data_IF_702744255870
#
_entry.id   IF_702744255870
#
_cell.length_a   1.000
_cell.length_b   1.000
_cell.length_c   1.000
_cell.angle_alpha   90.00
_cell.angle_beta   90.00
_cell.angle_gamma   90.00
#
_symmetry.space_group_name_H-M   'P 1'
#
loop_
_entity.id
_entity.type
_entity.pdbx_description
1 polymer ?
#
# COMPACT_ATOMS: atom_id res chain seq x y z
N UNK A 1 -74.15 169.42 43.96
CA UNK A 1 -72.29 169.60 43.80
C UNK A 1 -72.00 169.86 45.27
N UNK A 2 -70.77 169.66 45.38
CA UNK A 2 -69.85 169.59 46.39
C UNK A 2 -70.18 168.27 47.55
N UNK A 3 -69.23 167.60 47.56
CA UNK A 3 -69.20 166.68 48.97
C UNK A 3 -69.89 165.18 48.51
N UNK A 4 -69.39 165.30 46.89
CA UNK A 4 -69.18 163.99 46.28
C UNK A 4 -68.14 162.87 46.54
N UNK A 5 -67.06 164.10 47.75
CA UNK A 5 -65.86 164.10 48.43
C UNK A 5 -65.51 163.68 49.21
N UNK A 6 -66.24 163.68 50.40
CA UNK A 6 -66.65 163.32 51.95
C UNK A 6 -67.04 161.30 51.87
N UNK A 7 -67.77 161.46 50.58
CA UNK A 7 -68.19 159.62 50.01
C UNK A 7 -67.25 159.05 49.90
N UNK A 8 -65.52 159.45 49.86
CA UNK A 8 -64.44 159.17 48.83
C UNK A 8 -63.36 158.42 50.34
N UNK A 9 -63.13 159.78 51.24
CA UNK A 9 -62.14 159.61 52.04
C UNK A 9 -62.63 158.70 53.66
N UNK A 10 -63.92 158.72 53.54
CA UNK A 10 -64.32 158.04 54.43
C UNK A 10 -64.58 156.29 53.92
N UNK A 11 -64.82 156.00 53.00
CA UNK A 11 -65.36 155.12 52.22
C UNK A 11 -63.60 153.88 52.65
N UNK A 12 -62.50 154.79 52.38
CA UNK A 12 -60.83 154.39 52.85
C UNK A 12 -60.83 153.87 54.22
N UNK A 13 -61.46 154.48 55.12
CA UNK A 13 -61.23 154.22 56.11
C UNK A 13 -62.08 153.12 56.47
N UNK A 14 -63.01 152.86 55.73
CA UNK A 14 -64.49 151.77 56.03
C UNK A 14 -63.76 150.60 55.34
N UNK A 15 -62.74 150.63 54.57
CA UNK A 15 -61.78 149.82 53.67
C UNK A 15 -61.00 149.00 54.55
N UNK A 16 -60.13 149.94 55.27
CA UNK A 16 -58.83 149.55 56.33
C UNK A 16 -59.93 148.86 57.29
N UNK A 17 -61.01 149.29 57.94
CA UNK A 17 -61.43 148.67 58.93
C UNK A 17 -61.81 147.18 58.48
N UNK A 18 -62.61 146.98 57.59
CA UNK A 18 -62.71 145.96 57.62
C UNK A 18 -62.21 144.64 57.16
N UNK A 19 -61.00 144.83 56.56
CA UNK A 19 -59.75 143.58 56.20
C UNK A 19 -59.36 143.62 57.23
N UNK A 20 -58.69 144.10 58.74
CA UNK A 20 -57.95 143.72 60.18
C UNK A 20 -59.12 142.81 60.77
N UNK A 21 -60.53 143.10 60.42
CA UNK A 21 -61.52 142.83 61.76
C UNK A 21 -61.97 141.10 60.65
N UNK A 22 -61.71 141.15 59.59
CA UNK A 22 -62.02 139.60 58.72
C UNK A 22 -60.44 138.76 58.77
N UNK A 23 -59.61 139.21 59.01
CA UNK A 23 -58.30 138.58 58.84
C UNK A 23 -57.95 137.85 60.33
N UNK A 24 -58.40 138.95 61.36
CA UNK A 24 -57.89 138.50 62.34
C UNK A 24 -59.46 137.08 63.36
N UNK A 25 -60.29 137.35 62.72
CA UNK A 25 -61.47 136.00 62.85
C UNK A 25 -60.98 134.67 62.09
N UNK A 26 -60.41 134.89 60.75
CA UNK A 26 -59.69 134.23 60.02
C UNK A 26 -58.57 133.59 61.14
N UNK A 27 -57.46 134.25 61.63
CA UNK A 27 -56.08 133.52 61.82
C UNK A 27 -56.92 132.76 63.52
N UNK A 28 -58.10 133.54 63.99
CA UNK A 28 -58.53 132.70 65.58
C UNK A 28 -58.94 131.52 65.22
N UNK A 29 -60.15 131.81 64.30
CA UNK A 29 -60.53 130.31 63.77
C UNK A 29 -59.48 128.95 63.07
N UNK A 30 -58.70 129.44 62.45
CA UNK A 30 -57.24 128.80 62.17
C UNK A 30 -56.77 128.26 63.05
N UNK A 31 -56.22 129.16 64.34
CA UNK A 31 -55.73 128.96 65.97
C UNK A 31 -56.56 127.90 66.47
N UNK A 32 -57.40 128.09 66.64
CA UNK A 32 -58.91 127.35 66.98
C UNK A 32 -58.76 126.09 66.39
N UNK A 33 -58.78 126.00 65.14
CA UNK A 33 -58.74 124.66 64.29
C UNK A 33 -57.71 123.55 64.41
N UNK A 34 -55.74 124.69 64.50
CA UNK A 34 -54.88 124.24 64.99
C UNK A 34 -54.80 123.59 66.41
N UNK A 35 -55.31 124.07 67.26
CA UNK A 35 -55.65 123.51 68.25
C UNK A 35 -56.64 122.40 68.58
N UNK A 36 -57.72 122.55 68.31
CA UNK A 36 -58.32 121.51 67.94
C UNK A 36 -57.79 119.96 67.45
N UNK A 37 -57.25 120.19 66.23
CA UNK A 37 -56.47 119.34 65.56
C UNK A 37 -55.00 118.39 66.53
N UNK A 38 -54.69 119.81 66.86
CA UNK A 38 -53.54 119.32 68.56
C UNK A 38 -53.63 118.79 69.38
N UNK A 39 -55.42 118.85 69.77
CA UNK A 39 -56.06 118.07 71.45
C UNK A 39 -56.24 116.73 70.20
N UNK A 40 -57.23 116.90 69.40
CA UNK A 40 -57.10 115.27 68.41
C UNK A 40 -56.14 114.45 68.42
N UNK A 41 -54.63 114.77 67.77
CA UNK A 41 -53.74 114.57 67.77
C UNK A 41 -52.99 114.07 69.10
N UNK A 42 -52.77 114.70 69.95
CA UNK A 42 -52.82 114.36 71.89
C UNK A 42 -53.55 113.43 72.37
N UNK A 43 -54.85 113.29 71.98
CA UNK A 43 -56.04 112.26 72.39
C UNK A 43 -55.50 110.93 71.55
N UNK A 44 -55.30 111.44 70.16
CA UNK A 44 -54.97 109.78 69.80
C UNK A 44 -53.69 108.61 69.80
N UNK A 45 -52.76 110.06 70.38
CA UNK A 45 -51.43 109.76 70.58
C UNK A 45 -51.29 108.81 72.10
N UNK A 46 -52.31 109.75 73.08
CA UNK A 46 -52.98 108.88 74.04
C UNK A 46 -53.36 107.27 74.36
N UNK A 47 -55.01 107.29 73.35
CA UNK A 47 -55.18 106.34 72.75
C UNK A 47 -54.22 105.25 72.68
N UNK A 48 -53.47 105.40 71.47
CA UNK A 48 -52.08 104.64 70.64
C UNK A 48 -51.09 104.28 72.07
N UNK A 49 -51.00 105.24 73.01
CA UNK A 49 -50.05 104.85 74.23
C UNK A 49 -50.90 104.00 75.07
N UNK A 50 -52.22 104.13 75.80
CA UNK A 50 -52.95 102.86 76.45
C UNK A 50 -53.04 101.80 75.70
N UNK A 51 -52.93 101.88 74.02
CA UNK A 51 -53.44 100.06 73.79
C UNK A 51 -52.16 99.51 73.58
N UNK A 52 -51.29 100.54 73.38
CA UNK A 52 -49.65 99.92 73.23
C UNK A 52 -49.31 99.01 74.62
N UNK A 53 -49.56 99.77 75.71
CA UNK A 53 -49.37 99.21 77.23
C UNK A 53 -50.64 98.63 77.55
N UNK A 54 -51.64 98.22 77.04
CA UNK A 54 -52.25 96.73 77.20
C UNK A 54 -51.86 95.61 76.31
N UNK A 55 -51.61 95.95 75.26
CA UNK A 55 -50.80 94.98 74.18
C UNK A 55 -49.33 94.38 75.01
N UNK A 56 -49.07 95.39 75.50
CA UNK A 56 -47.60 94.86 76.12
C UNK A 56 -47.87 94.49 77.89
N UNK A 57 -48.68 94.44 78.45
CA UNK A 57 -49.29 93.79 79.05
C UNK A 57 -49.90 92.47 78.86
N UNK A 58 -50.97 92.18 77.97
CA UNK A 58 -51.33 91.23 77.68
C UNK A 58 -50.24 89.91 77.15
N UNK A 59 -49.13 90.86 76.32
CA UNK A 59 -48.07 90.03 76.01
C UNK A 59 -47.12 89.42 77.35
N UNK A 60 -46.82 89.92 78.11
CA UNK A 60 -46.03 90.25 79.41
C UNK A 60 -46.94 89.00 80.29
N UNK A 61 -48.36 89.06 80.26
CA UNK A 61 -48.98 88.05 80.81
C UNK A 61 -49.14 86.31 80.28
N UNK A 62 -49.11 86.26 78.70
CA UNK A 62 -48.69 85.46 77.46
C UNK A 62 -47.15 84.87 78.31
N UNK A 63 -46.29 85.94 78.13
CA UNK A 63 -44.87 85.03 78.47
C UNK A 63 -44.79 84.80 79.96
N UNK A 64 -45.72 85.17 80.98
CA UNK A 64 -45.54 84.43 82.39
C UNK A 64 -46.42 83.27 82.59
N UNK A 65 -47.56 83.15 81.81
CA UNK A 65 -48.29 81.89 81.56
C UNK A 65 -47.56 81.09 81.03
N UNK A 66 -46.43 81.32 80.08
CA UNK A 66 -45.75 80.03 79.01
C UNK A 66 -44.93 79.48 80.01
N UNK A 67 -44.11 80.66 80.61
CA UNK A 67 -43.04 80.60 81.12
C UNK A 67 -43.53 79.49 82.77
N UNK A 68 -44.78 79.82 83.12
CA UNK A 68 -45.20 79.04 84.38
C UNK A 68 -45.77 77.43 83.24
N UNK A 69 -46.36 77.45 82.69
CA UNK A 69 -46.36 75.99 82.34
C UNK A 69 -45.17 75.17 81.61
N UNK A 70 -44.01 76.07 81.74
CA UNK A 70 -42.61 75.71 81.28
C UNK A 70 -42.30 75.04 82.60
N UNK A 71 -42.46 76.36 83.17
CA UNK A 71 -41.93 75.64 85.26
C UNK A 71 -42.78 74.22 85.87
N UNK A 72 -43.77 74.26 85.53
CA UNK A 72 -45.29 73.21 85.70
C UNK A 72 -44.68 71.98 85.05
N UNK A 73 -44.08 72.42 83.40
CA UNK A 73 -44.14 71.19 83.05
C UNK A 73 -42.79 70.01 83.35
N UNK A 74 -41.55 70.92 83.90
CA UNK A 74 -40.27 70.92 84.45
C UNK A 74 -40.30 70.40 86.39
N UNK A 75 -41.20 70.79 86.75
CA UNK A 75 -40.98 70.75 88.28
C UNK A 75 -42.57 69.56 88.68
N UNK A 76 -43.17 69.38 88.08
CA UNK A 76 -44.62 68.25 88.23
C UNK A 76 -44.13 66.80 87.73
N UNK A 77 -44.32 66.35 88.96
CA UNK A 77 -43.79 64.83 88.75
C UNK A 77 -44.72 63.73 87.59
N UNK A 78 -45.60 64.27 87.57
CA UNK A 78 -46.84 63.72 86.94
C UNK A 78 -46.81 63.79 85.37
N UNK A 79 -45.99 65.07 85.15
CA UNK A 79 -46.38 65.46 83.76
C UNK A 79 -44.28 64.49 82.92
N UNK A 80 -43.61 64.47 83.63
CA UNK A 80 -42.70 64.56 83.33
C UNK A 80 -42.90 62.63 83.39
N UNK A 81 -43.58 61.59 84.09
CA UNK A 81 -43.97 60.85 83.94
C UNK A 81 -44.90 60.24 82.77
N UNK A 82 -45.70 61.05 82.85
CA UNK A 82 -46.43 61.23 81.53
C UNK A 82 -45.62 61.02 79.66
N UNK A 83 -44.56 61.81 80.26
CA UNK A 83 -43.69 62.11 78.90
C UNK A 83 -43.27 61.07 78.47
N UNK A 84 -42.45 60.47 79.74
CA UNK A 84 -41.63 58.97 79.93
C UNK A 84 -42.58 57.99 79.16
N UNK A 85 -43.67 57.64 79.86
CA UNK A 85 -44.31 56.73 79.35
C UNK A 85 -45.05 56.79 77.70
N UNK A 86 -44.79 58.17 77.41
CA UNK A 86 -45.20 58.23 76.09
C UNK A 86 -43.83 58.31 74.84
N UNK A 87 -42.96 58.43 75.97
CA UNK A 87 -41.28 58.25 74.98
C UNK A 87 -41.23 56.71 74.92
N UNK A 88 -41.77 55.90 76.23
CA UNK A 88 -41.90 54.84 76.24
C UNK A 88 -42.38 53.72 75.28
N UNK A 89 -43.80 54.54 74.60
CA UNK A 89 -44.88 53.76 74.34
C UNK A 89 -44.62 54.18 72.45
N UNK A 90 -43.88 55.52 72.02
CA UNK A 90 -43.18 55.62 70.93
C UNK A 90 -42.14 54.57 70.40
N UNK A 91 -41.36 54.42 71.68
CA UNK A 91 -40.56 52.93 71.40
C UNK A 91 -40.48 51.84 71.04
N UNK A 92 -41.85 51.16 71.75
CA UNK A 92 -42.60 50.11 71.92
C UNK A 92 -43.00 49.95 70.06
N UNK A 93 -43.53 51.17 69.69
CA UNK A 93 -44.48 51.42 68.32
C UNK A 93 -43.21 51.24 67.19
N UNK A 94 -41.87 51.75 67.17
CA UNK A 94 -40.88 51.75 66.98
C UNK A 94 -40.17 49.85 66.70
N UNK A 95 -40.01 49.70 68.07
CA UNK A 95 -39.93 48.28 68.03
C UNK A 95 -40.46 47.07 66.98
N UNK A 96 -41.98 47.28 67.90
CA UNK A 96 -42.79 46.66 66.99
C UNK A 96 -42.59 46.68 65.17
N UNK A 97 -42.53 48.12 64.27
CA UNK A 97 -42.46 48.09 63.35
C UNK A 97 -40.85 47.25 63.38
N UNK A 98 -39.99 47.22 63.70
CA UNK A 98 -38.63 46.38 63.46
C UNK A 98 -38.87 45.35 63.71
N UNK A 99 -39.85 44.87 64.27
CA UNK A 99 -39.72 43.53 64.60
C UNK A 99 -41.06 42.72 63.60
N UNK A 100 -41.49 43.46 63.04
CA UNK A 100 -42.52 43.22 62.07
C UNK A 100 -41.92 43.64 60.54
N UNK A 101 -40.90 43.71 60.31
CA UNK A 101 -39.68 44.29 59.11
C UNK A 101 -38.95 42.87 59.45
N UNK A 102 -38.62 42.65 60.08
CA UNK A 102 -37.14 41.38 60.00
C UNK A 102 -38.13 39.78 60.64
N UNK A 103 -39.76 39.60 60.78
CA UNK A 103 -40.32 38.72 60.52
C UNK A 103 -40.65 38.95 59.08
N UNK A 104 -41.06 40.38 58.21
CA UNK A 104 -41.03 39.66 56.89
C UNK A 104 -39.63 39.60 55.76
N UNK A 105 -38.87 40.20 56.78
CA UNK A 105 -37.37 39.76 56.26
C UNK A 105 -37.13 38.29 56.45
N UNK A 106 -37.04 37.53 57.10
CA UNK A 106 -37.24 36.17 57.53
C UNK A 106 -38.13 35.57 56.38
N UNK A 107 -39.36 35.98 56.57
CA UNK A 107 -40.60 34.91 55.48
C UNK A 107 -40.02 35.16 54.57
N UNK A 108 -39.46 35.82 53.26
CA UNK A 108 -38.72 36.38 52.60
C UNK A 108 -37.96 35.37 51.95
N UNK A 109 -37.01 35.41 53.19
CA UNK A 109 -35.56 34.37 53.01
C UNK A 109 -35.90 33.14 52.91
N UNK A 110 -37.01 32.96 53.55
CA UNK A 110 -37.81 31.21 53.86
C UNK A 110 -38.42 31.37 52.14
N UNK A 111 -38.79 31.99 51.49
CA UNK A 111 -39.46 31.82 50.51
C UNK A 111 -38.44 31.94 49.33
N UNK A 112 -37.54 32.59 49.07
CA UNK A 112 -36.64 32.38 48.36
C UNK A 112 -35.79 31.37 48.33
N UNK A 113 -35.13 30.62 49.46
CA UNK A 113 -34.58 29.10 49.86
C UNK A 113 -35.96 28.32 49.47
N UNK A 114 -36.88 28.24 49.02
CA UNK A 114 -37.89 27.18 48.82
C UNK A 114 -37.75 27.34 47.34
N UNK A 115 -37.99 28.57 46.38
CA UNK A 115 -37.84 29.11 45.47
C UNK A 115 -36.29 27.99 44.98
N UNK A 116 -35.18 28.30 45.51
CA UNK A 116 -34.03 27.52 45.36
C UNK A 116 -33.86 26.44 45.27
N UNK A 117 -34.55 25.79 46.02
CA UNK A 117 -34.69 24.31 46.56
C UNK A 117 -35.40 23.98 45.15
N UNK A 118 -36.55 24.25 45.24
CA UNK A 118 -37.33 24.12 43.95
C UNK A 118 -36.19 24.02 41.83
N UNK A 119 -36.13 25.24 42.19
CA UNK A 119 -35.34 25.19 40.55
C UNK A 119 -34.22 24.31 40.98
N UNK A 120 -33.37 24.11 42.09
CA UNK A 120 -32.57 22.94 41.99
C UNK A 120 -33.04 21.39 42.04
N UNK A 121 -34.01 21.13 42.48
CA UNK A 121 -34.97 19.61 41.95
C UNK A 121 -35.09 19.53 40.57
N UNK A 122 -35.59 20.67 40.12
CA UNK A 122 -35.96 20.54 38.69
C UNK A 122 -34.60 20.46 37.40
N UNK A 123 -33.43 21.13 38.13
CA UNK A 123 -32.53 20.79 37.58
C UNK A 123 -31.82 19.32 37.91
N UNK A 124 -31.70 18.78 38.69
CA UNK A 124 -31.68 17.36 39.12
C UNK A 124 -32.55 16.47 38.63
N UNK A 125 -33.35 16.58 38.33
CA UNK A 125 -34.37 15.74 37.72
C UNK A 125 -34.24 16.01 35.88
N UNK A 126 -33.75 17.18 35.63
CA UNK A 126 -33.60 17.04 34.06
C UNK A 126 -32.02 16.22 33.82
N UNK A 127 -31.69 16.46 34.92
CA UNK A 127 -29.83 15.92 34.69
C UNK A 127 -30.21 14.08 34.69
N UNK A 128 -30.77 13.79 35.86
CA UNK A 128 -31.22 12.29 35.73
C UNK A 128 -31.98 11.60 34.64
N UNK A 129 -32.87 12.31 34.20
CA UNK A 129 -33.57 11.76 32.68
C UNK A 129 -32.27 12.01 31.76
N UNK A 130 -31.65 12.83 31.42
CA UNK A 130 -30.75 12.98 30.54
C UNK A 130 -29.41 12.08 30.37
N UNK A 131 -29.30 11.61 31.66
CA UNK A 131 -28.36 10.31 32.35
C UNK A 131 -29.06 9.25 31.70
N UNK A 132 -30.49 9.21 32.16
CA UNK A 132 -30.90 7.92 31.51
C UNK A 132 -31.34 7.75 30.21
N UNK A 133 -31.19 8.89 29.18
CA UNK A 133 -31.46 8.95 28.49
C UNK A 133 -30.00 8.08 27.47
N UNK A 134 -28.92 9.24 28.09
CA UNK A 134 -27.65 8.66 27.49
C UNK A 134 -27.28 7.09 27.84
N UNK A 135 -27.42 5.93 29.10
CA UNK A 135 -27.71 5.40 29.39
C UNK A 135 -28.80 4.40 28.08
N UNK A 136 -29.72 4.17 27.93
CA UNK A 136 -30.38 3.67 27.27
C UNK A 136 -30.15 3.96 25.47
N UNK A 137 -29.46 5.27 25.17
CA UNK A 137 -28.76 5.01 23.92
C UNK A 137 -27.82 4.15 23.61
N UNK A 138 -26.63 4.32 24.70
CA UNK A 138 -25.69 2.97 24.94
C UNK A 138 -25.61 1.63 24.69
N UNK A 139 -26.90 1.13 25.88
CA UNK A 139 -28.12 0.01 25.79
C UNK A 139 -28.30 -0.06 24.47
N UNK A 140 -28.98 0.55 23.52
CA UNK A 140 -29.39 0.57 21.97
C UNK A 140 -28.04 -0.01 21.41
N UNK A 141 -26.83 1.13 21.32
CA UNK A 141 -25.50 0.66 20.44
C UNK A 141 -25.00 -0.98 20.59
N UNK A 142 -25.28 -1.27 22.50
CA UNK A 142 -24.47 -2.20 22.50
C UNK A 142 -25.35 -3.61 21.90
N UNK A 143 -26.64 -2.93 21.90
CA UNK A 143 -27.52 -4.28 21.28
C UNK A 143 -27.31 -4.37 19.49
N UNK A 144 -27.06 -3.22 19.37
CA UNK A 144 -27.04 -2.99 17.71
C UNK A 144 -25.67 -3.64 17.34
N UNK A 145 -24.61 -3.35 18.29
CA UNK A 145 -23.50 -4.26 18.10
C UNK A 145 -23.38 -5.46 18.50
N UNK A 146 -23.94 -5.98 19.11
CA UNK A 146 -24.08 -7.46 19.01
C UNK A 146 -24.77 -7.80 18.23
N UNK A 147 -25.24 -7.16 17.18
CA UNK A 147 -26.63 -7.72 16.21
C UNK A 147 -25.41 -7.82 15.35
N UNK A 148 -24.84 -6.94 15.00
CA UNK A 148 -23.89 -7.13 13.92
C UNK A 148 -22.99 -7.95 13.95
N UNK A 149 -22.72 -8.18 14.91
CA UNK A 149 -21.44 -8.94 15.36
C UNK A 149 -22.08 -10.65 14.99
N UNK A 150 -23.24 -10.97 15.67
CA UNK A 150 -23.85 -12.03 15.04
C UNK A 150 -24.14 -12.74 13.51
N UNK A 151 -24.55 -11.32 13.21
CA UNK A 151 -24.38 -11.55 11.59
C UNK A 151 -22.83 -11.55 10.65
N UNK A 152 -21.98 -11.10 11.58
CA UNK A 152 -20.72 -11.92 11.20
C UNK A 152 -20.53 -13.17 11.15
N UNK A 153 -20.80 -12.96 12.57
CA UNK A 153 -20.84 -15.08 12.43
C UNK A 153 -21.59 -15.79 11.85
N UNK A 154 -22.58 -15.62 11.16
CA UNK A 154 -23.34 -16.02 10.25
C UNK A 154 -22.99 -16.02 8.96
N UNK A 155 -22.84 -14.87 8.43
CA UNK A 155 -21.75 -14.90 7.39
C UNK A 155 -20.55 -15.49 7.06
N UNK A 156 -19.55 -15.77 8.15
CA UNK A 156 -18.44 -16.75 8.12
C UNK A 156 -19.15 -17.93 7.67
N UNK A 157 -19.95 -18.23 8.70
CA UNK A 157 -20.25 -19.78 8.60
C UNK A 157 -21.11 -20.04 7.84
N UNK A 158 -22.31 -19.45 6.65
CA UNK A 158 -22.03 -19.66 5.67
C UNK A 158 -20.49 -19.49 4.50
N UNK A 159 -19.64 -18.83 4.26
CA UNK A 159 -18.67 -18.73 3.76
C UNK A 159 -18.34 -19.89 4.01
N UNK A 160 -18.03 -20.75 5.13
CA UNK A 160 -17.20 -21.94 4.89
C UNK A 160 -18.54 -22.88 4.58
N UNK A 161 -19.69 -23.20 4.59
CA UNK A 161 -20.81 -23.98 3.68
C UNK A 161 -20.60 -23.62 2.34
N UNK A 162 -20.28 -22.79 1.46
CA UNK A 162 -19.86 -22.40 0.35
C UNK A 162 -18.75 -23.00 -0.06
N UNK A 163 -17.68 -22.80 0.48
CA UNK A 163 -16.19 -23.25 0.54
C UNK A 163 -16.40 -24.69 0.67
N UNK A 164 -17.02 -25.57 1.44
CA UNK A 164 -17.48 -27.49 1.63
C UNK A 164 -18.29 -27.47 0.03
N UNK A 165 -19.06 -26.96 0.34
CA UNK A 165 -19.67 -27.13 -0.83
C UNK A 165 -18.74 -27.20 -2.51
N UNK A 166 -18.14 -26.56 -2.75
CA UNK A 166 -16.95 -26.20 -3.75
C UNK A 166 -15.66 -27.15 -3.51
N UNK A 167 -15.58 -27.68 -2.52
CA UNK A 167 -14.66 -28.33 -1.93
C UNK A 167 -15.08 -29.94 -2.43
N UNK A 168 -16.75 -30.00 -2.47
CA UNK A 168 -17.31 -31.40 -2.71
C UNK A 168 -17.42 -31.25 -4.24
N UNK A 169 -17.45 -30.46 -5.73
CA UNK A 169 -17.83 -30.28 -6.62
C UNK A 169 -16.71 -30.59 -6.99
N UNK A 170 -15.65 -30.04 -6.32
CA UNK A 170 -13.85 -30.59 -7.29
C UNK A 170 -13.38 -31.38 -6.82
N UNK A 171 -13.84 -32.17 -5.55
CA UNK A 171 -13.57 -33.59 -5.50
C UNK A 171 -14.44 -34.75 -6.62
N UNK A 172 -15.70 -34.32 -6.64
CA UNK A 172 -16.29 -35.00 -8.05
C UNK A 172 -15.62 -35.27 -9.11
N UNK A 173 -15.03 -33.50 -9.34
CA UNK A 173 -14.38 -33.76 -10.55
C UNK A 173 -13.20 -34.39 -10.47
N UNK A 174 -12.15 -34.06 -9.48
CA UNK A 174 -11.22 -35.01 -9.17
C UNK A 174 -11.15 -36.58 -9.62
N UNK A 175 -12.71 -36.41 -8.93
CA UNK A 175 -12.50 -38.27 -8.57
C UNK A 175 -13.03 -38.82 -10.59
N UNK A 176 -14.05 -38.16 -11.17
CA UNK A 176 -13.84 -38.19 -12.56
C UNK A 176 -13.01 -38.41 -13.40
N UNK A 177 -11.81 -37.15 -13.19
CA UNK A 177 -10.47 -37.61 -13.71
C UNK A 177 -9.61 -38.29 -13.28
N UNK A 178 -9.31 -39.55 -12.19
CA UNK A 178 -9.01 -40.32 -11.66
C UNK A 178 -9.60 -41.49 -12.62
N UNK A 179 -10.64 -41.56 -12.64
CA UNK A 179 -11.46 -42.26 -13.17
C UNK A 179 -11.62 -43.03 -14.49
N UNK A 180 -11.52 -41.77 -15.63
CA UNK A 180 -10.65 -41.37 -17.00
C UNK A 180 -8.97 -42.01 -17.01
N UNK A 181 -8.31 -41.58 -16.12
CA UNK A 181 -6.94 -41.96 -16.38
C UNK A 181 -7.14 -43.39 -15.92
N UNK A 182 -8.03 -43.81 -15.33
CA UNK A 182 -7.76 -45.60 -14.97
C UNK A 182 -8.30 -46.28 -16.10
N UNK A 183 -9.22 -45.76 -16.74
CA UNK A 183 -10.45 -46.36 -18.10
C UNK A 183 -9.18 -46.26 -19.41
N UNK A 184 -8.51 -44.89 -19.29
CA UNK A 184 -7.68 -44.71 -20.35
C UNK A 184 -6.24 -46.09 -19.87
N UNK A 185 -6.17 -45.94 -19.23
CA UNK A 185 -4.65 -46.94 -18.72
C UNK A 185 -4.84 -48.01 -19.23
N UNK A 186 -6.27 -48.32 -18.92
CA UNK A 186 -6.75 -49.52 -18.85
C UNK A 186 -6.86 -50.28 -20.55
N UNK A 187 -7.63 -49.52 -21.07
CA UNK A 187 -7.48 -49.47 -22.21
C UNK A 187 -6.13 -49.41 -23.46
N UNK A 188 -5.47 -48.56 -22.79
CA UNK A 188 -3.86 -48.96 -23.57
C UNK A 188 -3.27 -50.15 -23.26
N UNK A 189 -3.45 -50.73 -21.81
CA UNK A 189 -2.74 -52.05 -21.52
C UNK A 189 -3.57 -53.10 -22.60
N UNK A 190 -4.88 -52.97 -22.68
CA UNK A 190 -5.46 -53.81 -23.82
C UNK A 190 -5.01 -54.19 -25.15
N UNK A 191 -5.29 -52.99 -25.21
CA UNK A 191 -3.94 -52.00 -26.56
C UNK A 191 -3.12 -52.82 -26.73
N UNK A 192 -2.10 -52.85 -25.91
CA UNK A 192 -0.97 -52.91 -25.97
C UNK A 192 -0.76 -54.87 -26.10
N UNK A 193 -1.59 -55.51 -25.41
CA UNK A 193 -2.03 -56.76 -25.30
C UNK A 193 -2.34 -56.93 -26.02
N UNK A 194 -3.45 -56.50 -27.12
CA UNK A 194 -3.61 -57.05 -28.56
C UNK A 194 -2.82 -57.00 -29.85
N UNK A 195 -1.42 -56.10 -29.82
CA UNK A 195 -0.96 -55.82 -30.42
C UNK A 195 0.51 -56.91 -30.15
N UNK A 196 0.90 -57.07 -28.91
CA UNK A 196 1.60 -58.14 -28.73
C UNK A 196 1.22 -59.38 -28.74
N UNK A 197 -0.02 -60.10 -28.86
CA UNK A 197 -1.00 -61.21 -29.35
C UNK A 197 -0.83 -61.10 -30.77
N UNK A 198 -1.13 -60.15 -31.36
CA UNK A 198 -0.69 -59.88 -33.17
C UNK A 198 0.49 -60.44 -33.57
N UNK A 199 1.75 -59.34 -33.23
CA UNK A 199 3.06 -59.77 -33.53
C UNK A 199 3.17 -61.48 -33.31
N UNK A 200 2.92 -61.48 -31.86
CA UNK A 200 3.09 -62.97 -31.57
C UNK A 200 2.57 -63.71 -32.32
N UNK A 201 1.28 -63.52 -32.87
CA UNK A 201 0.63 -64.27 -34.30
C UNK A 201 1.47 -64.57 -35.36
N UNK A 202 1.55 -62.95 -35.90
CA UNK A 202 2.91 -62.93 -37.25
C UNK A 202 4.06 -63.62 -36.85
N UNK A 203 4.72 -63.66 -35.91
CA UNK A 203 5.80 -64.85 -35.91
C UNK A 203 5.78 -66.17 -36.15
N UNK A 204 4.55 -66.35 -35.11
CA UNK A 204 4.16 -67.80 -35.52
C UNK A 204 4.30 -68.24 -36.52
N UNK A 205 3.05 -67.88 -37.27
CA UNK A 205 3.10 -67.56 -39.11
C UNK A 205 4.40 -67.46 -39.99
N UNK A 206 4.83 -66.93 -39.54
CA UNK A 206 6.28 -66.82 -40.44
C UNK A 206 7.00 -67.68 -40.34
N UNK A 207 7.15 -68.07 -38.90
CA UNK A 207 8.09 -69.30 -38.67
C UNK A 207 7.52 -70.63 -39.22
N UNK A 208 6.14 -71.18 -39.58
CA UNK A 208 5.44 -72.17 -39.99
C UNK A 208 6.01 -71.83 -41.46
N UNK A 209 5.84 -70.83 -42.26
CA UNK A 209 6.01 -70.86 -43.09
C UNK A 209 7.72 -70.89 -43.87
N UNK A 210 8.34 -70.49 -43.14
CA UNK A 210 10.21 -70.50 -43.01
C UNK A 210 9.88 -72.03 -43.03
N UNK A 211 9.67 -73.05 -41.93
CA UNK A 211 10.00 -74.31 -42.05
C UNK A 211 8.84 -74.84 -42.78
N UNK A 212 7.84 -74.52 -43.62
CA UNK A 212 7.42 -75.35 -44.66
C UNK A 212 8.46 -74.78 -46.20
N UNK A 213 8.89 -73.61 -45.96
CA UNK A 213 9.75 -73.46 -47.15
C UNK A 213 11.00 -74.12 -47.36
N UNK A 214 11.87 -74.52 -45.83
CA UNK A 214 12.80 -75.17 -45.60
C UNK A 214 12.57 -76.80 -45.71
N UNK A 215 11.75 -77.08 -45.90
CA UNK A 215 11.00 -78.44 -45.82
C UNK A 215 10.78 -78.74 -47.22
N UNK A 216 9.86 -78.31 -48.08
CA UNK A 216 9.91 -78.04 -49.56
C UNK A 216 11.40 -78.08 -50.34
N UNK A 217 12.36 -77.53 -49.88
CA UNK A 217 13.61 -76.89 -50.49
C UNK A 217 14.44 -78.27 -50.25
N UNK A 218 14.30 -78.99 -49.05
CA UNK A 218 15.09 -80.41 -48.76
C UNK A 218 14.43 -81.58 -49.52
N UNK A 219 13.26 -81.36 -49.82
CA UNK A 219 12.42 -82.30 -50.92
C UNK A 219 12.76 -81.71 -52.11
N UNK A 220 12.93 -80.47 -52.61
CA UNK A 220 13.53 -80.30 -54.01
C UNK A 220 15.22 -81.01 -54.24
N UNK A 221 16.05 -80.47 -53.05
CA UNK A 221 17.29 -81.16 -53.14
C UNK A 221 17.19 -82.64 -53.33
N UNK A 222 15.96 -83.54 -52.27
CA UNK A 222 16.50 -84.55 -52.38
C UNK A 222 15.95 -85.53 -53.51
N UNK A 223 14.73 -85.24 -54.10
CA UNK A 223 14.49 -85.23 -55.56
C UNK A 223 15.82 -85.37 -56.81
N UNK A 224 16.57 -83.52 -57.08
CA UNK A 224 17.63 -83.64 -57.41
C UNK A 224 18.70 -84.30 -57.19
N UNK A 225 18.69 -85.41 -55.82
CA UNK A 225 19.92 -85.86 -55.90
C UNK A 225 19.33 -87.27 -55.84
N UNK A 226 18.16 -87.34 -55.98
CA UNK A 226 17.78 -88.75 -56.67
C UNK A 226 17.99 -89.17 -57.90
N UNK A 227 17.74 -87.68 -58.74
CA UNK A 227 17.63 -87.39 -60.07
C UNK A 227 19.52 -88.07 -60.78
N UNK A 228 20.15 -87.44 -59.96
CA UNK A 228 21.77 -87.31 -59.69
C UNK A 228 22.04 -88.85 -59.99
N UNK A 229 21.60 -89.41 -58.51
CA UNK A 229 22.11 -90.79 -58.79
C UNK A 229 21.73 -91.66 -60.09
N UNK A 230 20.17 -91.54 -59.84
CA UNK A 230 19.97 -92.45 -61.44
C UNK A 230 21.00 -92.05 -62.70
N UNK A 231 21.39 -90.83 -62.51
CA UNK A 231 22.27 -90.75 -64.03
C UNK A 231 23.50 -91.03 -63.56
N UNK A 232 24.16 -91.02 -62.67
CA UNK A 232 25.37 -91.48 -62.23
C UNK A 232 25.50 -93.29 -62.51
N UNK A 233 24.65 -93.69 -61.54
CA UNK A 233 24.46 -94.99 -61.96
C UNK A 233 24.09 -95.65 -63.66
N UNK A 234 23.29 -95.28 -64.42
CA UNK A 234 23.14 -95.34 -65.88
C UNK A 234 24.67 -94.83 -66.49
N UNK A 235 25.37 -94.02 -65.74
CA UNK A 235 26.79 -93.80 -66.29
C UNK A 235 27.76 -94.97 -66.17
N UNK A 236 27.68 -95.37 -65.19
CA UNK A 236 28.52 -96.38 -64.63
C UNK A 236 28.30 -97.37 -65.03
N UNK A 237 26.94 -97.99 -65.32
CA UNK A 237 26.79 -98.88 -66.14
C UNK A 237 26.55 -99.15 -67.78
N UNK A 238 27.01 -97.86 -68.35
CA UNK A 238 27.78 -97.43 -69.90
C UNK A 238 28.79 -97.58 -69.48
N UNK A 239 29.82 -97.04 -68.85
CA UNK A 239 30.82 -97.02 -68.59
C UNK A 239 31.46 -98.77 -68.56
N UNK A 240 30.88 -99.46 -67.40
CA UNK A 240 31.46 -101.34 -66.99
C UNK A 240 31.35 -101.51 -68.42
N UNK A 241 30.19 -101.27 -69.57
CA UNK A 241 29.70 -101.69 -70.62
C UNK A 241 31.12 -101.91 -71.43
N UNK A 242 31.60 -100.25 -71.75
CA UNK A 242 32.40 -100.16 -72.93
C UNK A 242 33.88 -100.46 -72.23
N UNK A 243 34.39 -100.78 -71.14
CA UNK A 243 35.36 -101.56 -70.11
C UNK A 243 35.25 -103.25 -70.72
N UNK A 244 33.82 -103.41 -70.48
CA UNK A 244 33.82 -104.61 -70.99
C UNK A 244 34.17 -105.26 -72.38
N UNK A 245 33.61 -104.75 -73.14
CA UNK A 245 33.93 -104.23 -74.74
C UNK A 245 35.87 -104.08 -75.02
N UNK A 246 35.91 -103.33 -74.25
CA UNK A 246 38.01 -103.26 -74.58
C UNK A 246 38.18 -104.46 -74.00
N UNK A 247 37.98 -105.17 -72.61
CA UNK A 247 38.40 -106.23 -72.41
C UNK A 247 38.30 -107.35 -73.46
N UNK A 248 37.14 -107.45 -73.75
CA UNK A 248 37.05 -108.81 -74.86
C UNK A 248 37.79 -108.88 -76.45
N UNK A 249 38.18 -107.10 -76.73
CA UNK A 249 39.25 -106.30 -77.78
C UNK A 249 40.32 -106.78 -77.63
N UNK A 250 40.52 -106.89 -76.46
CA UNK A 250 41.99 -106.72 -75.84
C UNK A 250 42.53 -108.49 -75.66
N UNK A 251 41.76 -109.20 -75.04
CA UNK A 251 41.56 -111.05 -74.88
C UNK A 251 41.72 -111.18 -76.52
N UNK A 252 41.08 -110.44 -77.38
CA UNK A 252 40.40 -111.29 -79.03
C UNK A 252 42.39 -110.61 -79.43
N UNK A 253 42.76 -109.64 -79.06
CA UNK A 253 44.01 -109.51 -79.65
C UNK A 253 45.28 -110.26 -79.27
N UNK A 254 44.72 -110.36 -77.78
CA UNK A 254 45.79 -111.40 -77.11
C UNK A 254 46.26 -112.40 -77.66
N UNK A 255 45.31 -113.47 -77.86
CA UNK A 255 45.25 -114.45 -78.54
C UNK A 255 45.55 -114.88 -80.30
N UNK A 256 45.62 -112.93 -80.88
CA UNK A 256 46.35 -113.16 -82.24
C UNK A 256 47.49 -112.67 -81.81
N UNK A 257 48.79 -111.55 -80.80
CA UNK A 257 49.44 -111.64 -80.77
C UNK A 257 50.48 -112.71 -80.12
N UNK A 258 49.49 -113.78 -79.67
CA UNK A 258 50.45 -115.17 -78.78
C UNK A 258 50.76 -115.96 -80.38
N UNK A 259 49.56 -115.99 -81.54
CA UNK A 259 49.72 -116.64 -82.68
C UNK A 259 50.76 -115.87 -83.43
N UNK A 260 50.98 -114.77 -83.87
CA UNK A 260 52.11 -113.91 -84.39
C UNK A 260 53.49 -113.73 -83.97
N UNK A 261 53.47 -114.04 -82.30
CA UNK A 261 54.90 -114.32 -81.45
C UNK A 261 55.54 -115.26 -82.31
N UNK A 262 54.89 -116.40 -81.89
CA UNK A 262 55.06 -117.79 -82.59
C UNK A 262 55.64 -117.93 -83.78
N UNK A 263 54.98 -116.94 -84.38
CA UNK A 263 55.56 -117.14 -86.11
C UNK A 263 56.72 -115.85 -86.29
N UNK A 264 56.66 -115.63 -85.55
CA UNK A 264 57.86 -113.89 -85.64
C UNK A 264 59.48 -114.97 -85.08
N UNK A 265 59.19 -115.53 -84.04
CA UNK A 265 60.09 -116.19 -84.00
C UNK A 265 60.90 -117.08 -84.49
N UNK A 266 60.11 -118.00 -85.54
CA UNK A 266 60.44 -118.69 -86.72
C UNK A 266 60.81 -117.93 -88.23
N UNK A 267 60.64 -116.69 -88.13
CA UNK A 267 60.96 -115.81 -89.16
C UNK A 267 62.09 -114.82 -89.08
N UNK A 268 62.10 -113.99 -87.71
CA UNK A 268 63.04 -113.59 -87.35
C UNK A 268 64.77 -113.93 -87.96
N UNK A 269 64.73 -115.22 -87.31
CA UNK A 269 66.00 -115.63 -87.41
C UNK A 269 66.32 -115.92 -89.02
N UNK A 270 65.73 -115.42 -89.91
CA UNK A 270 66.09 -115.34 -90.86
C UNK A 270 65.84 -114.01 -92.06
N UNK A 271 65.45 -113.20 -91.29
CA UNK A 271 65.15 -112.05 -91.56
C UNK A 271 66.27 -110.85 -91.06
N UNK A 272 66.94 -111.18 -90.02
CA UNK A 272 68.48 -110.60 -89.50
C UNK A 272 69.79 -110.25 -90.48
N UNK A 273 69.60 -111.45 -91.25
CA UNK A 273 70.66 -111.51 -92.15
C UNK A 273 70.56 -110.29 -93.48
N UNK A 274 69.07 -109.99 -93.79
CA UNK A 274 68.73 -109.05 -94.74
C UNK A 274 68.25 -107.70 -94.34
N UNK A 275 68.13 -107.33 -93.58
CA UNK A 275 67.64 -106.14 -92.42
C UNK A 275 68.83 -105.32 -92.69
N UNK A 276 69.68 -105.48 -92.98
CA UNK A 276 71.11 -104.39 -92.42
C UNK A 276 71.26 -103.57 -93.95
N UNK A 277 70.64 -103.99 -95.12
CA UNK A 277 70.50 -102.93 -96.28
C UNK A 277 69.30 -101.95 -96.68
N UNK A 278 68.08 -102.55 -95.90
CA UNK A 278 67.35 -101.51 -96.25
C UNK A 278 66.90 -100.16 -95.27
N UNK A 279 67.40 -99.85 -94.46
CA UNK A 279 67.27 -98.68 -93.28
C UNK A 279 67.58 -97.42 -93.57
N UNK A 280 68.50 -97.06 -94.51
CA UNK A 280 68.32 -96.13 -95.26
C UNK A 280 67.75 -95.19 -96.00
N UNK A 281 66.85 -95.70 -96.92
CA UNK A 281 65.83 -94.71 -97.23
C UNK A 281 65.14 -94.18 -96.56
N UNK A 282 64.24 -94.49 -95.50
CA UNK A 282 62.73 -94.51 -95.33
C UNK A 282 62.51 -93.11 -94.54
N UNK A 283 64.06 -92.09 -94.76
CA UNK A 283 64.15 -91.00 -93.27
C UNK A 283 63.89 -89.53 -93.65
N UNK A 284 63.87 -89.53 -95.22
CA UNK A 284 63.37 -88.12 -95.80
C UNK A 284 62.08 -87.68 -95.85
N UNK A 285 61.08 -89.03 -96.58
CA UNK A 285 60.35 -87.99 -96.32
C UNK A 285 58.62 -87.93 -95.40
N UNK A 286 59.40 -87.72 -94.26
CA UNK A 286 58.36 -87.43 -92.90
C UNK A 286 58.54 -85.84 -92.35
N UNK A 287 59.89 -85.39 -92.91
CA UNK A 287 60.29 -83.90 -92.65
C UNK A 287 59.50 -82.95 -92.94
N UNK A 288 58.70 -83.02 -94.10
CA UNK A 288 57.92 -81.55 -94.79
C UNK A 288 56.58 -81.32 -93.79
N UNK A 289 55.99 -82.39 -93.31
CA UNK A 289 54.49 -82.54 -93.33
C UNK A 289 54.67 -81.49 -91.65
N UNK A 290 55.61 -82.05 -90.96
CA UNK A 290 55.52 -80.92 -89.76
C UNK A 290 55.43 -79.44 -89.61
N UNK A 291 56.19 -78.76 -90.44
CA UNK A 291 56.32 -77.06 -90.29
C UNK A 291 55.55 -76.79 -90.68
N UNK A 292 54.18 -77.12 -92.02
CA UNK A 292 53.61 -76.43 -91.93
C UNK A 292 52.09 -75.85 -90.38
N UNK A 293 52.53 -77.25 -89.39
CA UNK A 293 51.13 -76.92 -88.08
C UNK A 293 51.77 -76.29 -87.32
N UNK A 294 53.33 -75.95 -87.30
CA UNK A 294 53.55 -74.89 -86.29
C UNK A 294 53.43 -73.41 -86.59
N UNK A 295 53.18 -72.84 -87.66
CA UNK A 295 52.99 -71.55 -88.22
C UNK A 295 51.39 -70.61 -87.43
N UNK A 296 50.46 -71.81 -87.87
CA UNK A 296 49.19 -71.51 -87.52
C UNK A 296 48.69 -71.65 -85.96
N UNK A 297 49.87 -72.02 -84.98
CA UNK A 297 49.53 -72.25 -83.84
C UNK A 297 50.28 -70.98 -82.93
N UNK A 298 51.31 -70.35 -83.49
CA UNK A 298 52.41 -69.23 -83.73
C UNK A 298 51.24 -67.87 -83.47
N UNK A 299 50.21 -67.61 -84.59
CA UNK A 299 49.66 -66.67 -84.98
C UNK A 299 48.58 -66.04 -83.64
N UNK A 300 47.80 -67.28 -83.04
CA UNK A 300 46.96 -67.95 -82.41
C UNK A 300 47.22 -67.50 -80.91
N UNK A 301 48.65 -67.88 -80.81
CA UNK A 301 48.79 -67.71 -79.26
C UNK A 301 49.30 -66.16 -79.45
N UNK A 302 49.45 -65.42 -80.45
CA UNK A 302 50.09 -63.82 -80.50
C UNK A 302 48.63 -62.80 -80.37
N UNK A 303 47.63 -63.51 -80.99
CA UNK A 303 46.39 -62.83 -80.67
C UNK A 303 45.38 -62.55 -79.38
N UNK A 304 45.65 -63.88 -78.88
CA UNK A 304 45.37 -63.89 -76.98
C UNK A 304 46.15 -62.97 -76.32
N UNK A 305 47.15 -62.57 -76.77
CA UNK A 305 48.46 -62.50 -75.67
C UNK A 305 47.88 -60.51 -75.76
N UNK A 306 47.80 -60.00 -77.11
CA UNK A 306 47.52 -58.60 -77.02
C UNK A 306 46.20 -58.96 -76.72
N UNK A 307 45.05 -58.98 -76.62
CA UNK A 307 43.77 -58.98 -76.01
C UNK A 307 43.65 -58.92 -74.42
N UNK A 308 44.66 -60.27 -74.15
CA UNK A 308 44.60 -59.97 -72.64
C UNK A 308 45.25 -58.71 -71.73
N UNK A 309 45.92 -57.92 -72.87
CA UNK A 309 47.10 -56.84 -72.70
C UNK A 309 46.21 -55.98 -72.38
N UNK A 310 45.13 -55.66 -73.28
CA UNK A 310 44.29 -55.00 -74.00
C UNK A 310 43.19 -54.57 -72.34
N UNK A 311 42.64 -55.86 -72.49
CA UNK A 311 41.46 -55.82 -71.21
C UNK A 311 42.19 -55.32 -69.99
N UNK A 312 43.20 -56.21 -69.62
CA UNK A 312 44.05 -55.39 -68.14
C UNK A 312 44.23 -54.00 -68.62
N UNK A 313 44.63 -53.26 -69.17
CA UNK A 313 44.70 -51.57 -69.53
C UNK A 313 43.35 -51.04 -69.15
N UNK A 314 42.44 -51.69 -69.94
CA UNK A 314 41.09 -50.98 -69.15
C UNK A 314 40.66 -51.35 -68.16
N UNK A 315 40.45 -52.60 -67.23
CA UNK A 315 40.03 -52.58 -66.23
C UNK A 315 41.05 -51.67 -64.86
N UNK A 316 42.62 -51.49 -65.69
CA UNK A 316 43.24 -50.59 -64.82
C UNK A 316 42.69 -48.93 -65.21
N UNK A 317 42.58 -48.64 -66.12
CA UNK A 317 41.90 -47.68 -66.44
C UNK A 317 40.57 -47.49 -65.29
N UNK A 318 39.75 -48.58 -65.77
CA UNK A 318 38.33 -48.26 -65.12
C UNK A 318 38.33 -48.10 -63.54
N UNK A 319 39.19 -48.60 -62.77
CA UNK A 319 39.92 -48.82 -61.57
C UNK A 319 40.45 -47.56 -61.30
N UNK A 320 41.38 -47.17 -62.24
CA UNK A 320 41.95 -45.53 -61.62
C UNK A 320 40.24 -44.07 -62.04
N UNK A 321 39.76 -44.81 -62.96
CA UNK A 321 38.33 -43.71 -63.03
C UNK A 321 37.79 -43.62 -61.82
N UNK A 322 37.34 -44.96 -61.03
CA UNK A 322 36.67 -44.91 -59.95
C UNK A 322 36.83 -44.66 -58.86
N UNK A 323 38.28 -44.53 -58.72
CA UNK A 323 39.25 -44.36 -57.74
C UNK A 323 39.27 -42.97 -57.46
N UNK A 324 39.22 -41.82 -58.68
CA UNK A 324 39.31 -40.51 -59.13
C UNK A 324 37.56 -39.70 -58.40
N UNK A 325 37.09 -40.73 -59.13
CA UNK A 325 35.08 -40.44 -58.79
C UNK A 325 34.84 -40.66 -56.75
N UNK A 326 35.24 -41.90 -56.41
CA UNK A 326 35.58 -41.30 -55.03
C UNK A 326 36.46 -40.51 -54.55
N UNK A 327 37.51 -40.08 -54.36
CA UNK A 327 38.15 -39.17 -54.40
C UNK A 327 37.46 -37.94 -54.61
N UNK A 328 36.78 -37.18 -55.44
CA UNK A 328 35.93 -36.30 -55.92
C UNK A 328 34.86 -36.11 -54.75
N UNK A 329 33.75 -37.16 -54.97
CA UNK A 329 32.77 -37.08 -54.15
C UNK A 329 33.28 -37.21 -52.47
N UNK A 330 34.27 -37.90 -52.33
CA UNK A 330 34.73 -37.59 -50.67
C UNK A 330 35.38 -35.96 -50.18
N UNK A 331 35.60 -35.12 -51.83
CA UNK A 331 36.23 -34.21 -51.62
C UNK A 331 34.87 -33.17 -51.26
N UNK A 332 34.05 -33.48 -51.43
CA UNK A 332 32.82 -32.58 -52.30
C UNK A 332 32.33 -32.61 -50.22
N UNK A 333 32.04 -34.22 -50.51
CA UNK A 333 31.42 -34.59 -48.61
C UNK A 333 31.80 -34.00 -47.81
N UNK A 334 33.67 -33.98 -47.87
CA UNK A 334 34.54 -33.10 -47.12
C UNK A 334 34.32 -31.75 -46.73
N UNK A 335 34.13 -30.63 -48.35
CA UNK A 335 33.47 -29.26 -47.94
C UNK A 335 32.45 -29.56 -47.96
N UNK A 336 31.33 -30.02 -48.00
CA UNK A 336 30.32 -29.53 -47.67
C UNK A 336 30.17 -29.82 -46.10
N UNK A 337 30.55 -30.81 -45.05
CA UNK A 337 30.84 -30.78 -44.10
C UNK A 337 31.88 -29.68 -43.47
N UNK A 338 32.31 -29.37 -44.08
CA UNK A 338 33.62 -28.42 -43.32
C UNK A 338 32.15 -26.79 -43.41
N UNK A 339 31.72 -26.86 -44.36
CA UNK A 339 30.24 -25.70 -44.65
C UNK A 339 29.59 -25.94 -43.54
N UNK A 340 29.02 -26.55 -43.27
CA UNK A 340 28.02 -26.92 -42.26
C UNK A 340 28.76 -27.06 -40.72
N UNK A 341 29.95 -27.59 -40.54
CA UNK A 341 30.74 -27.09 -39.09
C UNK A 341 30.76 -25.68 -39.36
N UNK A 342 31.27 -24.99 -40.24
CA UNK A 342 31.53 -23.48 -40.09
C UNK A 342 30.38 -22.60 -39.59
N UNK A 343 29.30 -22.91 -40.76
CA UNK A 343 27.81 -22.48 -40.39
C UNK A 343 27.31 -22.62 -38.82
N UNK A 344 27.46 -23.74 -38.53
CA UNK A 344 26.88 -24.31 -37.49
C UNK A 344 28.29 -23.21 -35.80
N UNK A 345 29.13 -23.39 -35.86
CA UNK A 345 30.32 -22.37 -35.37
C UNK A 345 30.03 -20.79 -35.00
N UNK A 346 29.80 -20.59 -36.27
CA UNK A 346 29.14 -19.45 -36.74
C UNK A 346 27.62 -18.57 -36.11
N UNK A 347 26.60 -19.63 -36.32
CA UNK A 347 25.24 -19.73 -35.22
C UNK A 347 25.55 -19.70 -33.96
N UNK A 348 26.18 -20.50 -33.65
CA UNK A 348 26.95 -20.93 -31.97
C UNK A 348 27.66 -19.96 -31.84
N UNK A 349 28.70 -18.95 -32.06
CA UNK A 349 28.81 -17.42 -31.58
C UNK A 349 27.88 -16.73 -31.58
N UNK A 350 27.31 -16.64 -32.50
CA UNK A 350 25.79 -15.50 -32.57
C UNK A 350 24.90 -15.78 -31.04
N UNK A 351 24.78 -17.43 -31.55
CA UNK A 351 23.72 -17.66 -29.90
C UNK A 351 24.63 -17.03 -28.44
N UNK A 352 25.89 -17.27 -28.34
CA UNK A 352 26.57 -16.79 -27.41
C UNK A 352 26.91 -15.07 -26.97
N UNK A 353 27.10 -14.51 -28.17
CA UNK A 353 26.59 -13.21 -28.48
C UNK A 353 25.58 -12.69 -27.39
N UNK A 354 24.29 -13.03 -28.23
CA UNK A 354 22.76 -12.58 -27.85
C UNK A 354 23.16 -12.72 -26.58
N UNK A 355 23.40 -14.51 -26.00
CA UNK A 355 23.25 -14.89 -24.54
C UNK A 355 24.00 -13.84 -23.56
N UNK A 356 25.60 -13.75 -24.08
CA UNK A 356 25.93 -12.15 -23.60
C UNK A 356 25.18 -10.99 -23.42
N UNK A 357 24.89 -10.26 -24.56
CA UNK A 357 23.77 -8.95 -24.61
C UNK A 357 22.66 -9.60 -23.31
N UNK A 358 22.03 -10.15 -23.61
CA UNK A 358 20.94 -10.52 -22.59
C UNK A 358 20.97 -10.74 -21.29
N UNK A 359 22.40 -11.13 -20.60
CA UNK A 359 23.07 -11.09 -19.67
C UNK A 359 23.52 -10.07 -18.85
N UNK A 360 23.85 -9.11 -20.22
CA UNK A 360 24.21 -7.38 -19.79
C UNK A 360 22.77 -7.17 -19.49
N UNK A 361 21.93 -6.72 -20.33
CA UNK A 361 20.38 -6.02 -20.36
C UNK A 361 19.77 -6.67 -18.98
N UNK A 362 19.99 -7.83 -18.85
CA UNK A 362 19.03 -7.93 -17.25
C UNK A 362 19.92 -7.83 -16.13
N UNK A 363 21.25 -7.85 -16.06
CA UNK A 363 22.28 -7.52 -15.45
C UNK A 363 21.65 -5.82 -14.99
N UNK A 364 21.74 -5.00 -16.31
CA UNK A 364 21.66 -3.28 -15.95
C UNK A 364 20.43 -3.07 -15.66
N UNK A 365 18.80 -4.31 -15.72
CA UNK A 365 17.91 -3.89 -15.41
C UNK A 365 18.24 -3.91 -13.91
N UNK A 366 18.31 -4.91 -13.42
CA UNK A 366 18.92 -5.32 -12.10
C UNK A 366 19.69 -4.01 -11.06
N UNK A 367 21.06 -3.46 -11.68
CA UNK A 367 21.39 -2.17 -11.25
C UNK A 367 20.29 -1.15 -11.23
N UNK A 368 19.80 -0.54 -12.01
CA UNK A 368 18.58 -0.03 -12.30
C UNK A 368 17.64 0.12 -11.13
N UNK A 369 17.14 -1.16 -10.80
CA UNK A 369 16.32 -1.33 -9.82
C UNK A 369 16.92 -1.19 -8.48
N UNK A 370 18.41 -1.92 -8.12
CA UNK A 370 19.05 -1.04 -6.94
C UNK A 370 19.49 0.09 -6.95
N UNK A 371 19.55 0.46 -7.59
CA UNK A 371 19.77 2.31 -7.89
C UNK A 371 18.36 3.37 -7.27
N UNK A 372 17.56 2.90 -7.89
CA UNK A 372 16.52 3.53 -7.51
C UNK A 372 15.65 3.11 -6.30
N UNK A 373 16.05 1.82 -5.76
CA UNK A 373 16.09 1.09 -4.25
C UNK A 373 16.56 2.32 -3.56
N UNK A 374 17.85 2.39 -3.45
CA UNK A 374 18.65 3.42 -3.02
C UNK A 374 18.40 4.83 -2.98
N UNK A 375 17.67 5.54 -4.55
CA UNK A 375 17.56 6.77 -4.26
C UNK A 375 16.08 6.89 -3.42
N UNK A 376 15.03 6.02 -3.58
CA UNK A 376 14.21 5.87 -2.78
C UNK A 376 14.25 6.18 -1.09
N UNK A 377 15.92 5.29 -0.76
CA UNK A 377 16.21 4.72 0.96
C UNK A 377 16.57 6.43 1.13
N UNK A 378 17.40 6.94 0.23
CA UNK A 378 18.03 8.34 0.53
C UNK A 378 17.14 9.01 0.43
N UNK A 379 15.71 9.29 -0.59
CA UNK A 379 15.11 10.76 -0.48
C UNK A 379 13.99 10.70 0.87
N UNK A 380 13.53 8.69 1.26
CA UNK A 380 13.16 8.82 2.82
C UNK A 380 13.81 9.46 3.47
N UNK A 381 15.15 9.05 3.87
CA UNK A 381 16.39 9.32 4.82
C UNK A 381 16.43 10.78 4.87
N UNK A 382 16.10 11.83 3.45
CA UNK A 382 16.67 13.03 3.38
C UNK A 382 15.20 13.61 4.40
N UNK A 383 13.82 13.09 3.43
CA UNK A 383 12.70 14.05 4.18
C UNK A 383 12.34 13.71 5.83
N UNK A 384 12.90 12.62 6.39
CA UNK A 384 13.23 12.10 7.54
C UNK A 384 13.61 13.12 8.23
N UNK A 385 15.12 13.40 7.89
CA UNK A 385 16.14 14.21 7.99
C UNK A 385 15.54 15.67 8.05
N UNK A 386 15.00 16.10 7.45
CA UNK A 386 14.16 17.41 6.89
C UNK A 386 13.10 17.69 8.32
N UNK A 387 11.99 16.63 8.97
CA UNK A 387 11.25 16.89 9.38
C UNK A 387 11.80 17.01 10.75
N UNK A 388 12.67 16.15 11.14
CA UNK A 388 13.97 16.12 12.43
C UNK A 388 14.61 17.59 12.70
N UNK A 389 15.12 18.42 11.39
CA UNK A 389 15.57 19.65 11.42
C UNK A 389 13.86 20.54 12.09
N UNK A 390 13.25 20.33 10.74
CA UNK A 390 12.17 20.96 11.53
C UNK A 390 11.16 21.39 12.96
N UNK A 391 10.81 19.95 13.78
CA UNK A 391 10.86 19.81 14.45
C UNK A 391 11.98 20.15 16.09
N UNK A 392 13.39 20.36 15.25
CA UNK A 392 14.30 20.95 16.53
C UNK A 392 14.12 22.04 15.99
N UNK A 393 13.52 22.87 14.94
CA UNK A 393 13.44 24.50 14.78
C UNK A 393 12.37 24.69 15.88
N UNK A 394 11.24 24.60 15.39
CA UNK A 394 9.89 24.36 16.26
C UNK A 394 10.46 24.21 17.77
N UNK A 395 11.31 23.44 18.50
CA UNK A 395 11.32 23.17 19.36
C UNK A 395 11.95 24.61 20.52
N UNK A 396 13.31 24.90 19.12
CA UNK A 396 14.21 25.83 19.79
C UNK A 396 12.98 27.18 19.99
N UNK A 397 12.02 27.56 18.89
CA UNK A 397 11.54 28.34 18.56
C UNK A 397 10.57 28.13 19.93
N UNK A 398 10.07 27.10 20.35
CA UNK A 398 9.18 27.03 21.56
C UNK A 398 10.21 27.33 22.80
N UNK A 399 11.47 26.48 23.26
CA UNK A 399 12.04 27.11 24.07
C UNK A 399 12.73 28.58 24.21
N UNK A 400 12.47 29.27 23.30
CA UNK A 400 12.76 30.83 22.89
C UNK A 400 11.42 31.09 24.01
N UNK A 401 10.36 30.98 23.33
CA UNK A 401 9.20 31.64 23.82
C UNK A 401 9.12 31.52 25.52
N UNK A 402 9.20 30.45 25.62
CA UNK A 402 9.24 30.01 27.07
C UNK A 402 10.09 30.62 28.21
N UNK A 403 11.62 31.11 27.46
CA UNK A 403 12.78 31.34 28.02
C UNK A 403 12.47 33.25 28.17
N UNK A 404 11.61 33.52 26.84
CA UNK A 404 11.04 35.28 27.41
C UNK A 404 9.84 34.93 28.19
N UNK A 405 9.21 34.50 28.23
CA UNK A 405 8.16 34.27 29.29
C UNK A 405 8.44 33.73 30.81
N UNK A 406 9.24 33.32 30.99
CA UNK A 406 9.85 33.10 31.96
C UNK A 406 10.75 34.31 32.54
N UNK A 407 11.72 34.77 31.61
CA UNK A 407 12.35 36.04 31.98
C UNK A 407 11.27 37.13 32.68
N UNK A 408 10.17 37.38 32.00
CA UNK A 408 9.13 38.00 31.83
C UNK A 408 8.49 38.27 33.34
N UNK A 409 8.16 37.04 33.65
CA UNK A 409 7.12 36.42 34.96
C UNK A 409 8.50 36.76 36.01
N UNK A 410 9.87 36.89 35.46
CA UNK A 410 10.99 36.72 36.79
C UNK A 410 10.86 38.00 37.19
N UNK A 411 10.82 39.08 35.84
CA UNK A 411 11.57 40.69 35.82
C UNK A 411 9.68 41.37 36.73
N UNK A 412 8.82 40.58 36.52
CA UNK A 412 7.05 41.18 37.16
C UNK A 412 7.18 40.74 38.76
N UNK A 413 7.73 39.70 39.16
CA UNK A 413 7.58 38.97 40.01
C UNK A 413 8.72 38.92 41.06
N UNK A 414 10.18 38.83 40.89
CA UNK A 414 11.09 38.15 41.65
C UNK A 414 11.76 39.65 42.19
N UNK A 415 10.97 41.50 42.01
CA UNK A 415 11.71 42.48 42.69
C UNK A 415 10.43 42.66 43.90
N UNK A 416 9.01 41.58 44.06
CA UNK A 416 8.58 41.60 45.38
C UNK A 416 8.52 40.02 46.05
N UNK A 417 8.86 39.81 45.64
CA UNK A 417 9.32 38.10 46.06
C UNK A 417 11.06 37.77 46.89
N UNK A 418 12.08 38.63 46.51
CA UNK A 418 13.21 39.15 46.80
C UNK A 418 13.45 37.85 48.60
N UNK A 419 13.07 38.17 49.01
CA UNK A 419 13.12 37.71 50.77
C UNK A 419 12.58 36.05 50.63
N UNK A 420 11.93 35.56 49.71
CA UNK A 420 10.62 34.36 49.40
C UNK A 420 11.51 33.49 48.72
N UNK A 421 12.33 33.62 47.55
CA UNK A 421 12.84 32.76 46.26
C UNK A 421 13.46 31.64 47.17
N UNK A 422 13.54 30.82 46.96
CA UNK A 422 13.93 29.09 46.89
C UNK A 422 15.62 29.54 46.00
N UNK A 423 16.79 29.38 46.39
CA UNK A 423 17.97 29.75 45.75
C UNK A 423 18.23 29.36 44.05
N UNK A 424 17.25 27.78 44.28
CA UNK A 424 17.63 27.26 43.03
C UNK A 424 17.03 27.55 41.77
N UNK A 425 15.52 28.36 41.85
CA UNK A 425 14.38 28.85 40.77
C UNK A 425 15.44 29.64 39.51
N UNK A 426 16.45 30.44 40.36
CA UNK A 426 17.45 31.42 39.28
C UNK A 426 18.96 30.67 38.63
N UNK A 427 19.37 30.69 37.29
CA UNK A 427 19.92 30.48 36.44
C UNK A 427 20.92 31.74 36.90
N UNK A 428 22.02 31.19 36.44
CA UNK A 428 23.30 32.34 36.12
C UNK A 428 23.21 33.10 35.61
N UNK A 429 22.68 32.86 34.30
CA UNK A 429 22.67 34.10 33.38
C UNK A 429 20.90 34.84 33.60
N UNK A 430 20.54 34.49 34.31
CA UNK A 430 19.21 35.66 34.88
C UNK A 430 19.26 36.52 35.41
N UNK A 431 20.82 36.31 36.79
CA UNK A 431 21.01 37.68 37.37
C UNK A 431 21.58 39.17 36.99
N UNK A 432 21.84 39.17 35.32
CA UNK A 432 22.30 40.35 34.70
C UNK A 432 20.60 41.04 34.70
N UNK A 433 19.90 40.50 34.26
CA UNK A 433 18.40 40.83 33.56
C UNK A 433 17.33 41.20 35.02
N UNK A 434 17.49 40.89 36.70
CA UNK A 434 16.86 41.24 37.00
C UNK A 434 17.65 42.52 38.21
N UNK A 435 18.20 43.07 38.12
CA UNK A 435 18.82 43.99 38.82
C UNK A 435 19.82 43.95 39.41
N UNK A 436 20.37 45.10 40.29
CA UNK A 436 22.18 45.22 40.87
C UNK A 436 21.77 44.40 42.21
N UNK A 437 20.61 44.63 43.21
CA UNK A 437 19.87 44.42 44.22
C UNK A 437 20.23 42.58 44.09
N UNK A 438 19.82 41.38 43.20
CA UNK A 438 19.75 39.99 43.17
C UNK A 438 21.06 39.49 42.44
N UNK A 439 21.97 40.42 42.00
CA UNK A 439 23.67 40.19 41.66
C UNK A 439 24.20 40.08 43.19
N UNK A 440 23.75 41.24 44.24
CA UNK A 440 24.32 41.16 45.51
C UNK A 440 24.05 39.95 46.59
N UNK A 441 22.87 39.37 46.21
CA UNK A 441 22.64 38.41 47.52
C UNK A 441 22.68 37.10 46.72
N UNK A 442 22.41 36.79 45.77
CA UNK A 442 22.66 35.84 44.79
C UNK A 442 24.12 35.28 44.54
N UNK A 443 24.84 36.04 43.96
CA UNK A 443 25.82 36.26 43.55
C UNK A 443 27.14 35.77 44.46
N UNK A 444 26.60 35.91 45.81
CA UNK A 444 27.84 35.29 46.75
C UNK A 444 27.56 33.73 47.10
N UNK A 445 27.90 33.10 46.11
CA UNK A 445 28.31 31.71 46.35
C UNK A 445 28.97 31.06 45.59
N UNK A 446 30.56 30.59 45.83
CA UNK A 446 31.18 29.66 45.12
C UNK A 446 32.37 29.31 45.87
N UNK A 447 32.46 28.94 47.42
CA UNK A 447 32.90 28.79 47.73
C UNK A 447 32.82 27.51 48.83
N UNK A 448 31.87 26.45 48.78
CA UNK A 448 31.89 25.35 49.76
C UNK A 448 31.14 24.78 49.11
N UNK A 449 30.76 23.78 48.24
CA UNK A 449 31.17 22.13 48.21
C UNK A 449 31.39 21.63 46.89
#
# INVERSE_FOLDING_TARGET
MMLFDILSDLFAEIYNLLEHVVVDDLILKYRDQANSICELQKELCEQGMRLAQEMDHIHQEQMKEAKLRQQLRESSIELRNLEAQLRAAYIAKELAAQLAEKEAARMKEKLQEEEAVEVLKSVWERQVAAESMKDAEEYRRKLEYGAALRDQMVCAERLKQVAHEDFLQEKKILDAVVRRIHDEDQREFESKMLKMQKTKEEIEAFNKAREAWKQKEREEIEDENRRIEQYLAKQRMQEQKHIRELQEKEEQKALFTEKIARQMSEAETRKREEEEIMQQLAEEEQKEEMERQKQIELERKLRRRIEARQAHRDQMADRMKRLQEEAQDEARYKQQLLKEYAESERLEQLAAEKRRLKILEYRKTVNDMLEERRQRRAEELQYLMCLHDLEEEEEKARKHMVEEERLRILKEHAGRLIDYLPRGVLREDDLPHLGSEFVKRYGQTDEKQ
#
